data_IF_530360701044
#
_entry.id   IF_530360701044
#
_cell.length_a   1.000
_cell.length_b   1.000
_cell.length_c   1.000
_cell.angle_alpha   90.00
_cell.angle_beta   90.00
_cell.angle_gamma   90.00
#
_symmetry.space_group_name_H-M   'P 1'
#
loop_
_entity.id
_entity.type
_entity.pdbx_description
1 polymer ?
#
# COMPACT_ATOMS: atom_id res chain seq x y z
N UNK A 1 -48.81 28.38 -39.97
CA UNK A 1 -47.60 28.65 -39.61
C UNK A 1 -47.51 28.65 -38.62
N UNK A 2 -48.32 28.19 -37.26
CA UNK A 2 -47.44 28.00 -35.67
C UNK A 2 -46.94 26.63 -35.77
N UNK A 3 -47.87 25.74 -36.34
CA UNK A 3 -46.66 24.61 -36.43
C UNK A 3 -45.48 24.15 -36.56
N UNK A 4 -45.29 24.83 -37.30
CA UNK A 4 -43.55 24.99 -37.97
C UNK A 4 -42.56 25.71 -37.10
N UNK A 5 -43.16 26.36 -36.05
CA UNK A 5 -42.32 26.58 -34.64
C UNK A 5 -42.33 26.17 -33.84
N UNK A 6 -43.35 24.86 -33.55
CA UNK A 6 -43.33 23.97 -32.43
C UNK A 6 -42.29 23.01 -32.55
N UNK A 7 -41.55 22.52 -33.49
CA UNK A 7 -40.87 21.19 -34.50
C UNK A 7 -39.20 21.90 -33.37
N UNK A 8 -39.15 23.52 -33.60
CA UNK A 8 -37.32 23.43 -33.02
C UNK A 8 -37.75 23.54 -31.95
N UNK A 9 -38.53 24.00 -31.05
CA UNK A 9 -38.64 24.28 -29.44
C UNK A 9 -38.97 22.92 -29.04
N UNK A 10 -39.48 21.71 -29.10
CA UNK A 10 -39.36 19.95 -29.03
C UNK A 10 -38.35 19.57 -29.35
N UNK A 11 -36.97 19.78 -29.98
CA UNK A 11 -35.86 19.61 -30.28
C UNK A 11 -35.31 20.13 -29.38
N UNK A 12 -34.88 21.27 -28.65
CA UNK A 12 -34.36 22.40 -27.99
C UNK A 12 -34.91 21.51 -26.67
N UNK A 13 -36.39 21.19 -26.44
CA UNK A 13 -36.44 20.40 -24.78
C UNK A 13 -35.73 19.42 -24.76
N UNK A 14 -36.17 18.27 -26.10
CA UNK A 14 -35.42 17.06 -25.81
C UNK A 14 -33.97 16.85 -25.94
N UNK A 15 -33.19 18.32 -26.55
CA UNK A 15 -31.73 18.00 -26.43
C UNK A 15 -31.10 18.46 -24.39
N UNK A 16 -31.95 19.75 -23.98
CA UNK A 16 -31.81 19.99 -23.28
C UNK A 16 -31.84 18.84 -22.35
N UNK A 17 -33.02 18.27 -22.28
CA UNK A 17 -32.89 16.65 -21.51
C UNK A 17 -31.78 16.03 -21.31
N UNK A 18 -31.46 15.69 -22.85
CA UNK A 18 -30.44 15.12 -22.95
C UNK A 18 -28.92 15.42 -22.36
N UNK A 19 -29.11 17.00 -22.00
CA UNK A 19 -27.62 17.47 -21.85
C UNK A 19 -27.58 17.43 -19.99
N UNK A 20 -29.10 17.45 -19.51
CA UNK A 20 -29.01 17.31 -18.08
C UNK A 20 -28.87 15.66 -17.41
N UNK A 21 -29.85 14.90 -18.44
CA UNK A 21 -28.91 13.87 -18.52
C UNK A 21 -27.62 13.16 -18.33
N UNK A 22 -27.14 13.55 -19.04
CA UNK A 22 -25.37 13.36 -19.29
C UNK A 22 -24.60 14.32 -18.25
N UNK A 23 -24.90 15.19 -17.67
CA UNK A 23 -24.68 16.09 -16.08
C UNK A 23 -24.64 15.33 -15.24
N UNK A 24 -25.99 14.81 -15.33
CA UNK A 24 -26.08 13.91 -14.05
C UNK A 24 -25.09 12.52 -13.98
N UNK A 25 -25.02 11.89 -15.08
CA UNK A 25 -24.51 10.55 -15.54
C UNK A 25 -23.04 10.90 -15.18
N UNK A 26 -22.42 12.24 -15.65
CA UNK A 26 -20.97 12.60 -15.10
C UNK A 26 -20.73 12.50 -13.90
N UNK A 27 -21.63 13.40 -13.09
CA UNK A 27 -21.69 13.89 -11.92
C UNK A 27 -21.68 12.43 -10.99
N UNK A 28 -21.67 11.50 -11.23
CA UNK A 28 -22.04 9.92 -10.65
C UNK A 28 -20.43 9.78 -10.65
N UNK A 29 -19.67 9.57 -12.06
CA UNK A 29 -18.43 8.98 -12.30
C UNK A 29 -17.75 9.95 -11.21
N UNK A 30 -17.73 11.03 -11.72
CA UNK A 30 -16.95 12.04 -11.05
C UNK A 30 -16.48 11.68 -9.53
N UNK A 31 -17.71 11.54 -8.73
CA UNK A 31 -17.67 11.48 -7.55
C UNK A 31 -17.22 10.12 -7.15
N UNK A 32 -16.81 8.81 -7.98
CA UNK A 32 -16.17 7.82 -7.96
C UNK A 32 -14.65 8.28 -8.01
N UNK A 33 -14.67 8.74 -9.18
CA UNK A 33 -13.49 8.65 -9.51
C UNK A 33 -12.29 9.86 -8.06
N UNK A 34 -13.61 11.25 -7.63
CA UNK A 34 -12.62 11.07 -6.52
C UNK A 34 -12.58 10.54 -5.67
N UNK A 35 -13.16 9.34 -5.13
CA UNK A 35 -12.80 8.49 -4.31
C UNK A 35 -11.67 7.41 -4.85
N UNK A 36 -11.69 7.21 -6.15
CA UNK A 36 -10.57 6.68 -6.27
C UNK A 36 -8.90 6.91 -5.67
N UNK A 37 -8.95 8.55 -6.40
CA UNK A 37 -7.70 9.08 -5.89
C UNK A 37 -7.90 9.16 -4.65
N UNK A 38 -8.42 9.48 -3.77
CA UNK A 38 -8.38 9.23 -2.37
C UNK A 38 -7.67 8.01 -1.81
N UNK A 39 -8.09 6.87 -1.94
CA UNK A 39 -7.34 5.41 -2.37
C UNK A 39 -5.99 5.54 -2.61
N UNK A 40 -6.04 6.00 -4.12
CA UNK A 40 -4.89 5.95 -4.20
C UNK A 40 -3.68 6.41 -3.47
N UNK A 41 -4.09 7.30 -2.57
CA UNK A 41 -2.86 8.57 -2.24
C UNK A 41 -2.63 7.64 -0.75
N UNK A 42 -3.80 6.96 -0.05
CA UNK A 42 -3.68 5.58 0.95
C UNK A 42 -2.70 4.68 0.99
N UNK A 43 -2.99 4.15 -0.15
CA UNK A 43 -2.32 2.71 -0.71
C UNK A 43 -0.76 3.08 -1.04
N UNK A 44 -0.33 4.02 -1.67
CA UNK A 44 0.74 4.50 -1.87
C UNK A 44 1.68 5.02 -0.32
N UNK A 45 1.13 5.35 0.09
CA UNK A 45 1.63 5.75 1.88
C UNK A 45 1.90 4.39 2.33
N UNK A 46 0.56 3.43 2.50
CA UNK A 46 1.12 2.35 2.91
C UNK A 46 2.13 1.47 2.42
N UNK A 47 2.32 1.18 0.87
CA UNK A 47 3.15 0.62 0.26
C UNK A 47 4.66 1.36 1.03
N UNK A 48 4.81 2.42 0.97
CA UNK A 48 6.39 3.25 1.32
C UNK A 48 6.47 2.42 3.07
N UNK A 49 5.76 2.90 3.87
CA UNK A 49 5.59 2.54 4.85
C UNK A 49 6.07 0.60 5.15
N UNK A 50 5.16 -0.04 4.04
CA UNK A 50 5.24 -1.69 4.56
C UNK A 50 6.96 -1.82 3.55
N UNK A 51 7.34 -0.85 3.06
CA UNK A 51 8.83 -1.43 1.87
C UNK A 51 9.98 -0.85 3.22
N UNK A 52 9.56 0.35 4.30
CA UNK A 52 10.32 0.82 4.87
C UNK A 52 10.91 -0.30 6.14
N UNK A 53 9.63 -0.78 6.40
CA UNK A 53 9.76 -1.94 7.31
C UNK A 53 10.36 -3.27 7.51
N UNK A 54 10.02 -3.20 5.87
CA UNK A 54 10.50 -5.11 5.24
C UNK A 54 12.12 -5.08 4.93
N UNK A 55 12.49 -3.60 4.91
CA UNK A 55 14.47 -3.04 4.81
C UNK A 55 14.87 -3.40 5.99
N UNK A 56 14.00 -2.77 6.94
CA UNK A 56 14.44 -3.02 8.62
C UNK A 56 14.82 -4.34 8.84
N UNK A 57 13.56 -5.25 8.70
CA UNK A 57 13.53 -6.53 9.09
C UNK A 57 14.68 -7.27 8.43
N UNK A 58 14.78 -6.94 7.45
CA UNK A 58 15.95 -7.79 6.23
C UNK A 58 17.50 -7.29 6.69
N UNK A 59 17.46 -5.53 7.04
CA UNK A 59 18.86 -5.38 7.80
C UNK A 59 18.86 -6.06 8.93
N UNK A 60 17.72 -6.31 9.75
CA UNK A 60 18.14 -7.28 11.49
C UNK A 60 18.32 -8.11 10.77
N UNK A 61 17.70 -8.99 10.05
CA UNK A 61 17.93 -10.71 9.43
C UNK A 61 19.73 -10.81 9.27
N UNK A 62 20.04 -9.61 8.16
CA UNK A 62 21.48 -10.23 7.60
C UNK A 62 22.52 -9.21 8.86
N UNK A 63 22.28 -8.61 9.94
CA UNK A 63 23.02 -8.39 11.01
C UNK A 63 23.02 -9.36 12.16
N UNK A 64 21.82 -10.34 12.30
CA UNK A 64 21.41 -11.88 12.70
C UNK A 64 22.41 -13.29 12.38
N UNK A 65 22.70 -13.20 10.68
CA UNK A 65 23.31 -13.94 10.09
C UNK A 65 25.18 -13.48 10.66
N UNK A 66 25.22 -12.20 10.03
CA UNK A 66 26.75 -11.84 10.20
C UNK A 66 27.22 -11.64 11.55
N UNK A 67 26.61 -11.32 12.45
CA UNK A 67 27.44 -10.92 13.59
C UNK A 67 27.02 -11.84 14.60
N UNK A 68 27.86 -12.78 15.12
CA UNK A 68 27.63 -14.19 16.00
C UNK A 68 27.01 -13.27 17.65
N UNK A 69 27.54 -12.53 18.02
CA UNK A 69 27.47 -11.78 19.14
C UNK A 69 26.24 -11.07 19.47
N UNK A 70 25.58 -10.96 18.34
CA UNK A 70 24.74 -10.27 17.85
C UNK A 70 23.73 -11.19 18.19
N UNK A 71 23.47 -12.61 17.23
CA UNK A 71 22.71 -13.34 17.92
C UNK A 71 22.29 -13.83 19.02
N UNK A 72 23.69 -13.93 19.92
CA UNK A 72 23.54 -14.35 21.32
C UNK A 72 22.73 -13.33 22.32
N UNK A 73 23.32 -12.15 22.11
CA UNK A 73 22.37 -11.51 22.34
C UNK A 73 20.40 -11.10 22.34
N UNK A 74 20.32 -11.79 20.62
CA UNK A 74 18.80 -11.74 20.27
C UNK A 74 18.32 -13.26 21.20
N UNK A 75 18.77 -13.94 21.10
CA UNK A 75 19.14 -15.52 21.74
C UNK A 75 18.56 -15.29 23.06
N UNK A 76 19.29 -14.49 24.17
CA UNK A 76 19.46 -14.31 25.58
C UNK A 76 18.15 -13.29 25.70
N UNK A 77 17.51 -12.35 24.48
CA UNK A 77 16.29 -11.35 24.48
C UNK A 77 15.43 -12.22 24.39
N UNK A 78 15.07 -12.77 23.25
CA UNK A 78 14.30 -13.28 22.97
C UNK A 78 13.50 -14.71 23.78
N UNK A 79 14.85 -15.14 24.09
CA UNK A 79 14.31 -16.52 24.38
C UNK A 79 14.86 -17.37 25.43
N UNK A 80 15.28 -16.26 26.34
CA UNK A 80 15.71 -16.45 27.75
C UNK A 80 16.60 -17.35 27.77
N UNK A 81 17.22 -18.03 27.26
CA UNK A 81 18.78 -18.99 26.98
C UNK A 81 19.68 -18.04 27.09
N UNK A 82 20.18 -17.38 28.43
CA UNK A 82 21.69 -16.79 28.50
C UNK A 82 21.68 -15.95 29.96
N UNK A 83 22.57 -17.13 30.62
CA UNK A 83 22.78 -16.59 31.86
C UNK A 83 23.98 -15.47 31.76
N UNK A 84 24.12 -14.11 32.27
CA UNK A 84 25.25 -12.85 32.15
C UNK A 84 26.92 -13.87 32.28
N UNK A 85 27.06 -14.53 32.48
CA UNK A 85 28.48 -15.59 33.18
C UNK A 85 28.49 -16.81 31.96
N UNK A 86 27.54 -16.99 31.00
CA UNK A 86 27.76 -18.71 30.65
C UNK A 86 28.22 -18.24 29.54
N UNK A 87 29.60 -19.21 29.16
CA UNK A 87 30.39 -19.50 28.30
C UNK A 87 29.59 -20.45 26.52
N UNK A 88 29.39 -19.61 25.92
CA UNK A 88 29.10 -20.44 24.78
C UNK A 88 30.14 -20.55 23.69
N UNK A 89 30.88 -22.14 23.80
CA UNK A 89 31.39 -23.05 22.96
C UNK A 89 31.05 -23.25 21.68
N UNK A 90 31.67 -22.47 20.71
CA UNK A 90 30.89 -22.19 19.18
C UNK A 90 31.97 -23.54 18.58
N UNK A 91 31.37 -24.49 17.68
CA UNK A 91 32.58 -25.65 17.13
C UNK A 91 33.12 -25.38 15.86
N UNK A 92 34.09 -25.11 15.46
CA UNK A 92 34.71 -24.74 14.36
C UNK A 92 34.27 -25.65 13.57
N UNK A 93 34.41 -25.15 11.93
CA UNK A 93 33.71 -25.25 10.89
C UNK A 93 34.59 -27.04 10.96
N UNK A 94 34.38 -28.06 10.68
CA UNK A 94 34.93 -28.87 10.20
C UNK A 94 36.05 -28.73 9.07
N UNK A 95 37.31 -28.49 9.05
CA UNK A 95 38.61 -28.30 7.79
C UNK A 95 38.14 -30.11 7.54
N UNK A 96 37.17 -30.45 6.71
CA UNK A 96 37.63 -31.60 5.47
C UNK A 96 38.77 -31.33 5.36
N UNK A 97 39.95 -31.73 5.27
CA UNK A 97 41.05 -32.14 4.24
C UNK A 97 40.45 -33.36 3.67
#
# INVERSE_FOLDING_TARGET
>A
MIKKKLFPLTLFFLLLICLVYLAFQLNRTFQEYKHWKTRESVLEKELNVLKDEACEHQEFLDRLRRNPDFQDEVAKKELGYGKPDEWLYRFPPETKN
#
